data_IF_157905271317
#
_entry.id   IF_157905271317
#
_cell.length_a   1.000
_cell.length_b   1.000
_cell.length_c   1.000
_cell.angle_alpha   90.00
_cell.angle_beta   90.00
_cell.angle_gamma   90.00
#
_symmetry.space_group_name_H-M   'P 1'
#
loop_
_entity.id
_entity.type
_entity.pdbx_description
1 polymer ?
#
# COMPACT_ATOMS: atom_id res chain seq x y z
N UNK A 1 21.46 -14.51 -5.27
CA UNK A 1 21.32 -14.61 -5.59
C UNK A 1 20.30 -14.45 -5.86
N UNK A 2 19.23 -15.35 -7.25
CA UNK A 2 18.74 -15.01 -7.95
C UNK A 2 17.57 -16.34 -7.61
N UNK A 3 17.86 -17.10 -7.34
CA UNK A 3 16.70 -18.01 -6.94
C UNK A 3 15.95 -18.00 -5.13
N UNK A 4 16.85 -16.75 -4.40
CA UNK A 4 16.15 -16.35 -3.64
C UNK A 4 15.23 -15.00 -3.53
N UNK A 5 15.64 -14.53 -4.65
CA UNK A 5 15.14 -13.25 -4.92
C UNK A 5 13.32 -13.76 -5.36
N UNK A 6 13.69 -15.20 -6.33
CA UNK A 6 12.55 -15.47 -6.82
C UNK A 6 11.13 -16.10 -5.78
N UNK A 7 12.18 -16.46 -4.74
CA UNK A 7 11.00 -17.08 -4.22
C UNK A 7 10.40 -15.75 -3.26
N UNK A 8 11.46 -14.82 -2.89
CA UNK A 8 10.68 -14.07 -2.03
C UNK A 8 9.72 -13.40 -3.16
N UNK A 9 10.16 -12.54 -4.31
CA UNK A 9 8.51 -11.69 -5.25
C UNK A 9 7.99 -13.09 -5.38
N UNK A 10 7.73 -14.19 -5.23
CA UNK A 10 6.22 -15.45 -5.35
C UNK A 10 5.41 -15.07 -4.09
N UNK A 11 6.44 -15.00 -3.20
CA UNK A 11 5.47 -14.46 -1.47
C UNK A 11 5.15 -13.72 -1.01
N UNK A 12 6.13 -12.43 -2.12
CA UNK A 12 5.60 -10.82 -1.92
C UNK A 12 3.87 -11.34 -2.53
N UNK A 13 3.93 -11.50 -4.05
CA UNK A 13 2.69 -11.35 -4.72
C UNK A 13 1.67 -12.21 -4.15
N UNK A 14 1.97 -13.43 -3.13
CA UNK A 14 1.15 -13.95 -2.22
C UNK A 14 0.23 -13.75 -0.89
N UNK A 15 1.47 -12.65 -0.82
CA UNK A 15 0.98 -11.89 0.21
C UNK A 15 0.33 -10.38 -0.10
N UNK A 16 -0.16 -10.39 -1.14
CA UNK A 16 -0.49 -9.04 -1.89
C UNK A 16 -2.18 -9.90 -1.58
N UNK A 17 -2.09 -10.52 -2.67
CA UNK A 17 -3.32 -10.91 -2.64
C UNK A 17 -4.02 -11.43 -1.53
N UNK A 18 -3.61 -12.01 -0.71
CA UNK A 18 -4.15 -12.34 0.92
C UNK A 18 -4.50 -11.34 1.61
N UNK A 19 -3.57 -10.10 1.44
CA UNK A 19 -3.75 -8.73 2.05
C UNK A 19 -4.81 -8.06 1.49
N UNK A 20 -5.21 -8.05 0.06
CA UNK A 20 -5.99 -7.38 -0.38
C UNK A 20 -7.44 -7.81 -0.12
N UNK A 21 -7.22 -9.59 0.00
CA UNK A 21 -9.06 -9.65 0.90
C UNK A 21 -8.85 -9.79 2.56
N UNK A 22 -7.89 -9.53 3.21
CA UNK A 22 -8.38 -9.44 4.84
C UNK A 22 -8.20 -8.30 5.10
N UNK A 23 -7.71 -7.08 4.35
CA UNK A 23 -8.03 -5.75 4.62
C UNK A 23 -9.96 -5.66 4.61
N UNK A 24 -10.19 -6.45 3.83
CA UNK A 24 -11.95 -5.95 3.63
C UNK A 24 -12.77 -6.66 4.79
N UNK A 25 -11.91 -7.54 5.54
CA UNK A 25 -12.67 -7.92 6.24
C UNK A 25 -12.28 -7.41 7.82
N UNK A 26 -11.84 -6.61 7.89
CA UNK A 26 -10.81 -5.76 8.73
C UNK A 26 -12.55 -5.07 9.60
N UNK A 27 -12.45 -4.50 10.98
CA UNK A 27 -13.66 -3.85 11.34
C UNK A 27 -13.46 -2.88 11.77
N UNK A 28 -11.61 -2.47 12.10
CA UNK A 28 -11.27 -1.09 12.40
C UNK A 28 -12.10 -0.03 11.77
N UNK A 29 -12.79 1.07 12.13
CA UNK A 29 -13.65 2.23 11.16
C UNK A 29 -12.48 3.03 10.75
N UNK A 30 -10.67 3.19 11.49
CA UNK A 30 -10.12 3.71 10.88
C UNK A 30 -10.29 3.31 9.23
N UNK A 31 -9.89 1.69 9.45
CA UNK A 31 -9.95 1.40 8.01
C UNK A 31 -10.70 0.99 7.21
N UNK A 32 -11.96 0.27 7.95
CA UNK A 32 -12.94 -0.11 7.09
C UNK A 32 -13.89 0.69 6.60
N UNK A 33 -13.51 2.50 6.89
CA UNK A 33 -14.20 3.21 6.05
C UNK A 33 -13.61 4.05 4.89
N UNK A 34 -12.01 3.33 4.71
CA UNK A 34 -11.33 4.00 3.50
C UNK A 34 -11.50 2.63 2.50
N UNK A 35 -11.50 3.28 1.10
CA UNK A 35 -11.29 2.66 0.44
C UNK A 35 -9.83 2.32 -0.16
N UNK A 36 -9.29 1.50 0.65
CA UNK A 36 -8.27 1.03 0.56
C UNK A 36 -7.64 -0.14 -1.16
N UNK A 37 -6.45 0.19 -1.44
CA UNK A 37 -5.88 -0.89 -2.44
C UNK A 37 -4.53 -1.19 -1.90
N UNK A 38 -4.13 -2.65 -2.19
CA UNK A 38 -2.51 -3.22 -1.84
C UNK A 38 -2.06 -2.89 -3.26
N UNK A 39 -1.52 -1.92 -3.55
CA UNK A 39 -0.43 -2.32 -4.72
C UNK A 39 0.76 -3.20 -4.89
N UNK A 40 1.47 -3.17 -3.46
CA UNK A 40 2.32 -4.24 -3.41
C UNK A 40 2.84 -4.57 -2.34
N UNK A 41 3.49 -5.48 -2.16
CA UNK A 41 4.30 -6.09 -0.78
C UNK A 41 5.36 -6.41 -1.35
N UNK A 42 6.75 -5.69 -0.59
CA UNK A 42 7.76 -6.44 -0.55
C UNK A 42 8.12 -6.95 0.78
N UNK A 43 8.76 -8.29 0.44
CA UNK A 43 9.22 -9.16 1.57
C UNK A 43 11.07 -9.05 1.86
N UNK A 44 11.13 -8.73 2.53
CA UNK A 44 12.70 -8.52 2.48
C UNK A 44 13.70 -10.55 2.56
N UNK A 45 14.49 -10.58 2.19
CA UNK A 45 15.15 -11.43 1.99
C UNK A 45 15.64 -12.59 2.71
N UNK A 46 15.15 -11.94 4.52
CA UNK A 46 15.24 -12.72 5.44
C UNK A 46 13.79 -13.07 6.05
N UNK A 47 13.34 -12.68 5.26
CA UNK A 47 11.98 -12.79 5.82
C UNK A 47 11.62 -12.28 7.10
N UNK A 48 12.05 -10.81 7.75
CA UNK A 48 11.60 -10.36 8.77
C UNK A 48 10.72 -9.34 8.76
N UNK A 49 10.62 -8.89 7.34
CA UNK A 49 9.88 -7.65 7.13
C UNK A 49 9.24 -7.88 6.06
N UNK A 50 7.61 -7.23 6.18
CA UNK A 50 6.99 -7.17 4.70
C UNK A 50 6.51 -5.68 4.53
N UNK A 51 6.92 -4.81 3.47
CA UNK A 51 6.25 -3.50 3.71
C UNK A 51 4.97 -3.60 2.60
N UNK A 52 4.22 -2.82 2.79
CA UNK A 52 2.94 -3.05 2.33
C UNK A 52 2.46 -1.51 1.93
N UNK A 53 2.36 -1.30 0.54
CA UNK A 53 2.42 -0.02 0.02
C UNK A 53 0.70 -0.45 -0.43
N UNK A 54 -0.13 0.46 0.28
CA UNK A 54 -1.45 0.70 -0.45
C UNK A 54 -1.60 2.43 -0.46
N UNK A 55 -2.46 1.95 -1.54
CA UNK A 55 -3.65 3.26 -2.14
C UNK A 55 -4.53 3.65 -0.92
N UNK A 56 -5.06 4.48 -0.87
CA UNK A 56 -6.27 5.26 -0.26
C UNK A 56 -7.15 5.78 -1.08
N UNK A 57 -8.19 5.89 -1.13
CA UNK A 57 -8.88 6.46 -2.52
C UNK A 57 -10.07 7.57 -1.91
N UNK A 58 -9.86 8.62 -2.01
CA UNK A 58 -10.28 10.18 -1.73
C UNK A 58 -9.96 10.59 -0.48
N UNK A 59 -10.61 11.48 0.29
CA UNK A 59 -9.91 11.73 1.31
C UNK A 59 -9.90 11.12 2.79
N UNK A 60 -8.94 11.09 3.19
CA UNK A 60 -8.66 10.03 4.50
C UNK A 60 -7.86 10.79 5.23
N UNK A 61 -8.08 10.46 6.67
CA UNK A 61 -6.97 10.78 7.65
C UNK A 61 -5.75 9.80 7.62
N UNK A 62 -4.88 10.21 7.26
CA UNK A 62 -3.88 9.03 7.08
C UNK A 62 -2.83 8.85 8.08
N UNK A 63 -2.96 9.61 9.37
CA UNK A 63 -2.92 9.35 10.93
C UNK A 63 -3.38 8.22 11.50
N UNK A 64 -4.54 8.62 11.26
CA UNK A 64 -5.52 7.58 11.61
C UNK A 64 -5.84 6.52 11.11
N UNK A 65 -5.61 6.67 9.80
CA UNK A 65 -5.57 5.41 8.68
C UNK A 65 -4.53 4.01 9.19
N UNK A 66 -3.36 4.99 9.55
CA UNK A 66 -1.94 3.95 10.07
C UNK A 66 -2.07 3.53 11.14
N UNK A 67 -2.53 4.44 12.20
CA UNK A 67 -2.95 3.78 13.44
C UNK A 67 -3.99 2.77 13.51
N UNK A 68 -4.75 2.43 12.43
CA UNK A 68 -5.89 1.56 12.62
C UNK A 68 -5.02 0.43 11.90
N UNK A 69 -4.67 0.51 10.78
CA UNK A 69 -3.81 -0.96 10.43
C UNK A 69 -2.67 -0.92 11.29
N UNK A 70 -2.01 -0.39 12.21
CA UNK A 70 -1.07 -0.68 12.90
C UNK A 70 -2.07 -1.46 14.07
N UNK A 71 -3.23 -1.44 14.93
CA UNK A 71 -3.54 -2.19 15.43
C UNK A 71 -4.09 -3.16 14.73
N UNK A 72 -4.55 -3.32 13.69
CA UNK A 72 -4.82 -4.48 13.00
C UNK A 72 -3.38 -5.60 12.67
N UNK A 73 -2.60 -5.35 12.76
CA UNK A 73 -1.62 -5.77 12.42
C UNK A 73 -1.22 -6.97 12.59
N UNK A 74 -1.49 -7.42 14.06
CA UNK A 74 -1.77 -8.77 14.50
C UNK A 74 -2.68 -9.65 14.16
N UNK A 75 -4.07 -9.17 13.78
CA UNK A 75 -4.96 -10.29 13.33
C UNK A 75 -4.52 -10.28 11.67
N UNK A 76 -3.82 -9.59 11.13
CA UNK A 76 -3.40 -9.71 9.78
C UNK A 76 -1.92 -10.50 9.68
N UNK A 77 -1.29 -10.90 10.53
CA UNK A 77 -0.12 -11.64 10.10
C UNK A 77 -0.73 -12.58 10.64
N UNK A 78 -1.63 -13.38 11.76
CA UNK A 78 -1.89 -14.33 12.12
C UNK A 78 -2.89 -15.41 10.99
N UNK A 79 -3.16 -14.46 10.58
CA UNK A 79 -4.20 -14.92 9.17
C UNK A 79 -3.29 -14.91 7.87
N UNK A 80 -2.39 -14.26 7.93
CA UNK A 80 -1.25 -14.46 6.59
C UNK A 80 -0.50 -16.10 7.31
N UNK A 81 -0.01 -15.78 8.19
CA UNK A 81 0.56 -17.15 9.04
C UNK A 81 -0.31 -18.38 7.82
N UNK A 82 -1.64 -18.12 8.62
CA UNK A 82 -2.34 -19.11 8.21
C UNK A 82 -2.33 -19.73 7.04
N UNK A 83 -2.91 -18.72 5.78
CA UNK A 83 -3.46 -18.82 4.52
C UNK A 83 -2.35 -19.45 4.24
N UNK A 84 -1.16 -18.79 4.15
CA UNK A 84 0.33 -19.11 3.28
C UNK A 84 0.87 -19.89 4.07
N UNK A 85 0.53 -20.42 5.28
CA UNK A 85 1.37 -21.49 6.08
C UNK A 85 2.95 -21.16 6.29
N UNK A 86 3.01 -19.94 6.55
CA UNK A 86 4.71 -19.29 6.68
C UNK A 86 4.90 -19.65 8.07
N UNK A 87 6.25 -20.41 8.02
CA UNK A 87 6.96 -20.60 9.00
C UNK A 87 7.04 -19.62 9.88
N UNK A 88 7.34 -18.44 9.42
CA UNK A 88 7.48 -16.74 9.68
C UNK A 88 6.78 -16.43 9.32
N UNK A 89 6.26 -15.36 10.31
CA UNK A 89 5.63 -13.98 9.58
C UNK A 89 5.96 -13.05 9.53
N UNK A 90 6.66 -12.64 8.31
CA UNK A 90 7.15 -10.96 8.70
C UNK A 90 6.52 -10.11 9.23
N UNK A 91 6.82 -9.15 9.87
CA UNK A 91 6.38 -8.03 10.53
C UNK A 91 5.70 -6.80 9.31
N UNK A 92 4.62 -6.57 9.02
CA UNK A 92 3.82 -5.50 8.44
C UNK A 92 4.15 -4.13 8.77
N UNK A 93 5.08 -3.28 7.34
CA UNK A 93 5.49 -2.16 7.93
C UNK A 93 4.07 -1.33 6.72
N UNK A 94 3.30 -0.45 7.28
CA UNK A 94 2.20 -0.01 6.00
C UNK A 94 2.89 1.43 5.31
N UNK A 95 3.18 1.76 4.41
CA UNK A 95 3.35 2.69 3.63
C UNK A 95 2.05 2.92 2.75
N UNK A 96 1.49 4.25 2.40
CA UNK A 96 0.70 4.79 2.40
C UNK A 96 1.48 5.43 0.71
N UNK A 97 1.16 4.82 -0.69
CA UNK A 97 1.69 5.31 -1.12
C UNK A 97 0.73 5.57 -2.20
N UNK A 98 0.84 7.08 -2.14
CA UNK A 98 -0.67 7.97 -3.14
C UNK A 98 -0.04 8.15 -4.26
N UNK A 99 0.99 7.72 -4.75
CA UNK A 99 1.38 7.78 -6.50
C UNK A 99 0.26 8.03 -7.08
N UNK A 100 -0.28 6.93 -6.29
CA UNK A 100 -1.83 6.61 -7.97
C UNK A 100 -2.47 7.83 -7.37
N UNK A 101 -2.70 8.12 -6.97
CA UNK A 101 -3.63 9.25 -6.62
C UNK A 101 -3.75 10.54 -6.57
N UNK A 102 -1.88 11.33 -6.49
CA UNK A 102 -0.77 11.57 -6.71
C UNK A 102 -1.17 12.11 -8.72
N UNK A 103 -0.99 10.92 -8.90
CA UNK A 103 -0.54 10.94 -10.68
C UNK A 103 -2.07 11.27 -11.33
N UNK A 104 -3.38 10.59 -10.07
CA UNK A 104 -4.83 10.94 -10.85
C UNK A 104 -5.26 12.42 -10.36
N UNK A 105 -4.59 13.44 -9.49
CA UNK A 105 -4.52 15.14 -9.23
C UNK A 105 -3.64 15.60 -10.20
N UNK A 106 -2.68 15.37 -10.59
CA UNK A 106 -1.53 15.98 -11.38
C UNK A 106 -1.95 16.01 -12.78
N UNK A 107 -3.12 14.78 -13.32
CA UNK A 107 -3.81 14.61 -14.89
C UNK A 107 -5.08 15.29 -14.58
N UNK A 108 -5.51 15.47 -13.18
CA UNK A 108 -6.54 16.62 -13.19
C UNK A 108 -6.30 18.15 -13.49
N UNK A 109 -5.23 18.14 -12.59
CA UNK A 109 -4.54 19.71 -12.64
C UNK A 109 -4.50 20.41 -14.19
N UNK A 110 -3.48 19.27 -14.65
CA UNK A 110 -3.16 19.82 -16.58
C UNK A 110 -4.36 19.23 -17.13
N UNK A 111 -5.73 18.71 -16.90
CA UNK A 111 -6.73 19.17 -17.53
C UNK A 111 -7.11 20.53 -17.56
N UNK A 112 -7.18 21.54 -16.06
CA UNK A 112 -7.43 22.36 -15.84
C UNK A 112 -6.50 23.35 -16.42
N UNK A 113 -5.92 22.76 -16.25
CA UNK A 113 -4.86 24.28 -16.81
C UNK A 113 -3.89 23.68 -18.23
N UNK A 114 -4.75 23.07 -19.22
CA UNK A 114 -4.04 22.63 -20.17
C UNK A 114 -4.75 23.69 -21.21
N UNK A 115 -4.72 24.75 -20.97
CA UNK A 115 -4.98 25.87 -21.89
C UNK A 115 -3.06 26.62 -21.69
N UNK A 116 -2.10 26.20 -20.43
CA UNK A 116 -1.15 26.62 -20.53
C UNK A 116 -0.36 25.36 -20.18
N UNK A 117 -0.22 25.10 -21.39
CA UNK A 117 0.56 23.72 -21.59
C UNK A 117 2.15 24.38 -20.92
N UNK A 118 2.51 24.91 -21.14
CA UNK A 118 3.90 25.70 -20.97
C UNK A 118 4.39 26.11 -19.59
N UNK A 119 3.09 26.21 -19.42
CA UNK A 119 3.62 26.94 -18.02
C UNK A 119 3.71 25.91 -16.88
N UNK A 120 4.00 24.54 -17.25
CA UNK A 120 4.01 23.90 -15.86
C UNK A 120 5.16 23.76 -15.71
N UNK A 121 6.35 24.36 -16.10
CA UNK A 121 6.94 24.61 -15.73
C UNK A 121 6.97 24.64 -14.31
N UNK A 122 6.27 25.08 -13.83
CA UNK A 122 6.26 25.84 -12.47
C UNK A 122 5.64 24.93 -11.99
N UNK A 123 4.80 24.12 -12.51
CA UNK A 123 4.24 23.03 -11.58
C UNK A 123 5.34 22.29 -11.33
N UNK A 124 5.72 22.00 -11.94
CA UNK A 124 6.50 21.20 -11.81
C UNK A 124 7.25 21.49 -10.79
N UNK A 125 7.27 22.08 -10.60
CA UNK A 125 7.89 22.08 -9.48
C UNK A 125 7.70 22.04 -8.71
N UNK A 126 7.07 22.14 -8.65
CA UNK A 126 6.26 22.42 -7.62
C UNK A 126 6.13 21.31 -7.22
N UNK A 127 6.02 20.86 -7.90
CA UNK A 127 5.94 19.57 -7.50
C UNK A 127 6.78 19.45 -7.45
N UNK A 128 6.80 19.44 -7.02
CA UNK A 128 7.14 18.54 -6.73
C UNK A 128 6.50 18.41 -6.04
#
# INVERSE_FOLDING_TARGET
>A
MPYNSNRVERISEEVTRELAMLLRDVKDPRVSQTMLSVVRCEVTNDMRWCKVFLSALGDCDYKELKRGLKSCSGFLRRELAHRLRLRYTPELVFELDDSIAYGAHISQVLRELDIRPDSEEETDEQDA
#
